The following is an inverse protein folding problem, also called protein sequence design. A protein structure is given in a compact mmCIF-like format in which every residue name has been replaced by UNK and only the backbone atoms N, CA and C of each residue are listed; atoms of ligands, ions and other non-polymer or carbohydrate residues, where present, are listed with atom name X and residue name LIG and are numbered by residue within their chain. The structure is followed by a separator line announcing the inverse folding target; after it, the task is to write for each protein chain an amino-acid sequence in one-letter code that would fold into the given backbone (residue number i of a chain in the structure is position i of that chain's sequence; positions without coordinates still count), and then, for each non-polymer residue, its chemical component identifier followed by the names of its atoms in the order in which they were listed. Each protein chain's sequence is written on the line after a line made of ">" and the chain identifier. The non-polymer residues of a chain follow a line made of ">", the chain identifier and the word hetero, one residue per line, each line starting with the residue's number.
data_IF_583489241497
#
_entry.id   IF_583489241497
#
_cell.length_a   1.000
_cell.length_b   1.000
_cell.length_c   1.000
_cell.angle_alpha   90.00
_cell.angle_beta   90.00
_cell.angle_gamma   90.00
#
_symmetry.space_group_name_H-M   'P 1'
#
loop_
_entity.id
_entity.type
_entity.pdbx_description
1 polymer ?
#
# COMPACT_ATOMS: atom_id res chain seq x y z
N UNK A 1 21.93 15.17 -9.65
CA UNK A 1 20.76 15.01 -9.24
C UNK A 1 20.15 14.56 -7.55
N UNK A 2 19.20 15.90 -6.97
CA UNK A 2 19.05 15.53 -5.37
C UNK A 2 17.46 14.96 -5.24
N UNK A 3 17.35 14.10 -3.98
CA UNK A 3 16.46 13.52 -4.10
C UNK A 3 14.85 14.70 -4.23
N UNK A 4 15.44 15.61 -3.83
CA UNK A 4 14.36 16.56 -3.90
C UNK A 4 13.72 17.10 -5.15
N UNK A 5 14.86 16.70 -6.58
CA UNK A 5 14.59 17.49 -7.56
C UNK A 5 13.97 15.93 -8.32
N UNK A 6 14.53 14.60 -7.79
CA UNK A 6 13.77 13.33 -8.38
C UNK A 6 12.36 13.54 -7.77
N UNK A 7 11.99 13.83 -6.98
CA UNK A 7 10.52 13.61 -6.22
C UNK A 7 10.34 14.58 -6.93
N UNK A 8 10.32 16.14 -6.99
CA UNK A 8 9.59 16.66 -8.13
C UNK A 8 9.31 16.40 -9.36
N UNK A 9 10.53 15.68 -9.81
CA UNK A 9 10.30 14.74 -11.39
C UNK A 9 9.15 13.84 -11.35
N UNK A 10 9.32 13.13 -9.87
CA UNK A 10 8.15 11.92 -10.25
C UNK A 10 6.61 12.43 -10.01
N UNK A 11 6.14 13.51 -8.96
CA UNK A 11 5.11 14.26 -8.27
C UNK A 11 4.70 14.98 -9.88
N UNK A 12 4.93 14.71 -11.18
CA UNK A 12 4.60 15.11 -12.17
C UNK A 12 3.53 13.79 -13.04
N UNK A 13 3.87 12.89 -12.66
CA UNK A 13 3.73 11.13 -13.13
C UNK A 13 2.09 11.35 -12.49
N UNK A 14 1.37 11.22 -13.24
CA UNK A 14 -0.03 11.03 -12.85
C UNK A 14 -0.43 9.46 -12.47
N UNK A 15 -0.76 9.33 -11.40
CA UNK A 15 -0.98 7.92 -10.44
C UNK A 15 -2.85 7.78 -9.74
N UNK A 16 -3.55 6.34 -10.03
CA UNK A 16 -4.16 6.76 -9.16
C UNK A 16 -3.71 6.39 -7.49
N UNK A 17 -4.79 6.44 -6.43
CA UNK A 17 -4.47 6.17 -5.02
C UNK A 17 -5.50 4.90 -4.67
N UNK A 18 -4.73 4.59 -4.24
CA UNK A 18 -5.13 2.97 -3.39
C UNK A 18 -4.97 2.98 -1.55
N UNK A 19 -6.21 2.25 -1.40
CA UNK A 19 -5.82 1.82 0.09
C UNK A 19 -5.84 0.37 0.12
N UNK A 20 -4.32 0.16 0.77
CA UNK A 20 -3.66 -1.21 1.22
C UNK A 20 -4.17 -1.32 2.42
N UNK A 21 -4.56 -2.24 2.75
CA UNK A 21 -5.41 -3.18 4.04
C UNK A 21 -4.94 -4.36 4.20
N UNK A 22 -4.13 -4.62 5.95
CA UNK A 22 -4.21 -5.70 5.95
C UNK A 22 -4.32 -5.85 7.70
N UNK A 23 -4.94 -7.51 8.23
CA UNK A 23 -4.96 -7.28 9.31
C UNK A 23 -3.63 -7.49 10.08
N UNK A 24 -3.32 -6.76 11.26
CA UNK A 24 -1.88 -7.19 12.25
C UNK A 24 -2.66 -8.42 13.38
N UNK A 25 -2.05 -9.59 13.58
CA UNK A 25 -2.37 -10.22 14.46
C UNK A 25 -2.39 -9.56 16.17
N UNK A 26 -3.30 -10.51 17.24
CA UNK A 26 -3.34 -9.83 17.80
C UNK A 26 -1.85 -10.21 19.20
N UNK A 27 -1.16 -8.72 19.99
CA UNK A 27 -0.06 -9.81 20.67
C UNK A 27 -0.62 -10.27 21.88
N UNK A 28 -1.76 -10.76 22.29
CA UNK A 28 -2.30 -11.58 23.40
C UNK A 28 -2.85 -12.41 22.73
N UNK A 29 -3.17 -13.67 23.24
CA UNK A 29 -4.08 -15.38 22.61
C UNK A 29 -5.30 -14.47 22.99
N UNK A 30 -5.79 -13.40 23.79
CA UNK A 30 -7.38 -13.34 23.83
C UNK A 30 -7.36 -11.86 23.15
N UNK A 31 -6.67 -11.49 22.19
CA UNK A 31 -6.51 -9.82 21.71
C UNK A 31 -7.39 -10.43 20.61
N UNK A 32 -7.58 -8.94 20.14
CA UNK A 32 -8.13 -8.66 18.41
C UNK A 32 -7.03 -8.04 17.80
N UNK A 33 -6.69 -8.55 16.60
CA UNK A 33 -5.99 -8.25 15.79
C UNK A 33 -6.37 -6.56 15.32
N UNK A 34 -5.34 -5.95 14.60
CA UNK A 34 -5.72 -4.62 14.33
C UNK A 34 -6.17 -4.46 12.60
N UNK A 35 -7.14 -3.81 12.13
CA UNK A 35 -6.93 -3.16 10.71
C UNK A 35 -5.93 -1.82 10.58
N UNK A 36 -5.21 -2.48 9.45
CA UNK A 36 -4.33 -1.84 9.39
C UNK A 36 -4.54 -1.08 7.96
N UNK A 37 -3.97 0.09 7.91
CA UNK A 37 -4.38 0.84 6.16
C UNK A 37 -2.83 1.79 6.17
N UNK A 38 -2.56 1.81 4.70
CA UNK A 38 -1.88 2.45 4.02
C UNK A 38 -2.61 2.88 2.69
N UNK A 39 -2.54 3.86 2.79
CA UNK A 39 -2.70 4.89 1.27
C UNK A 39 -1.46 4.86 0.46
N UNK A 40 -1.42 4.66 -0.91
CA UNK A 40 -0.21 4.29 -2.00
C UNK A 40 -0.46 4.55 -3.10
N UNK A 41 0.06 5.63 -3.85
CA UNK A 41 0.26 6.01 -4.98
C UNK A 41 1.24 4.73 -6.08
N UNK A 42 1.70 4.15 -5.56
CA UNK A 42 2.78 3.19 -6.43
C UNK A 42 2.26 1.89 -6.45
N UNK A 43 1.01 1.86 -7.21
CA UNK A 43 0.36 0.60 -7.78
C UNK A 43 0.43 0.51 -8.98
N UNK A 44 0.45 -0.99 -9.51
CA UNK A 44 0.65 -1.04 -10.85
C UNK A 44 0.56 -2.76 -11.22
N UNK A 45 -0.63 -3.12 -12.01
CA UNK A 45 -0.85 -3.95 -12.88
C UNK A 45 0.40 -5.14 -13.81
N UNK A 46 0.93 -6.25 -13.36
CA UNK A 46 2.26 -6.46 -14.01
C UNK A 46 1.81 -7.78 -14.75
N UNK A 47 0.76 -8.52 -14.52
CA UNK A 47 0.25 -9.35 -15.67
C UNK A 47 -0.82 -9.87 -15.20
N UNK A 48 -1.69 -10.12 -16.79
CA UNK A 48 -3.05 -10.84 -16.62
C UNK A 48 -3.20 -12.52 -16.51
N UNK A 49 -2.33 -12.87 -16.73
CA UNK A 49 -2.56 -14.27 -16.37
C UNK A 49 -0.50 -15.17 -16.06
N UNK A 50 -0.66 -15.18 -14.97
CA UNK A 50 -1.81 -15.25 -13.57
C UNK A 50 -1.93 -13.87 -13.52
N UNK A 51 -3.06 -12.96 -12.91
CA UNK A 51 -3.69 -11.94 -12.94
C UNK A 51 -2.30 -12.02 -11.18
N UNK A 52 -1.27 -10.35 -11.66
CA UNK A 52 -0.72 -9.94 -10.80
C UNK A 52 -0.45 -8.64 -10.82
N UNK A 53 -0.31 -7.66 -9.56
CA UNK A 53 0.09 -6.91 -9.08
C UNK A 53 1.50 -6.36 -8.44
N UNK A 54 1.46 -4.87 -8.38
CA UNK A 54 2.51 -4.98 -7.61
C UNK A 54 2.57 -3.57 -6.90
N UNK A 55 2.94 -3.38 -5.86
CA UNK A 55 2.72 -2.54 -4.83
C UNK A 55 4.36 -2.22 -4.04
N UNK A 56 5.10 -0.70 -4.41
CA UNK A 56 6.16 -0.20 -3.72
C UNK A 56 5.59 0.10 -2.30
N UNK A 57 7.01 -0.39 -1.17
CA UNK A 57 6.33 0.23 -0.14
C UNK A 57 7.52 0.14 0.33
N UNK A 58 7.85 1.83 1.14
CA UNK A 58 8.97 2.28 1.77
C UNK A 58 9.99 0.81 2.77
N UNK A 59 11.04 0.58 2.23
CA UNK A 59 11.86 -0.28 3.37
C UNK A 59 11.50 0.20 4.78
N UNK A 60 11.11 -0.86 5.69
CA UNK A 60 11.10 -0.70 6.98
C UNK A 60 9.83 0.40 7.51
N UNK A 61 8.95 0.39 6.64
CA UNK A 61 7.46 1.00 6.75
C UNK A 61 6.98 -0.02 7.53
N UNK A 62 6.19 0.17 8.60
CA UNK A 62 5.31 -0.48 9.38
C UNK A 62 4.32 -1.48 8.25
N UNK A 63 3.71 -1.38 7.22
CA UNK A 63 2.96 -1.70 6.48
C UNK A 63 3.98 -2.61 5.78
N UNK A 64 5.47 -2.87 5.51
CA UNK A 64 6.64 -2.89 5.09
C UNK A 64 6.62 -4.61 5.73
N UNK A 65 6.86 -4.40 7.35
CA UNK A 65 7.42 -5.79 7.82
C UNK A 65 5.77 -6.16 7.91
N UNK A 66 4.60 -5.94 8.01
CA UNK A 66 3.06 -6.71 7.91
C UNK A 66 2.70 -7.17 6.89
N UNK A 67 3.20 -7.14 5.85
CA UNK A 67 2.83 -7.58 4.41
C UNK A 67 3.72 -8.82 4.26
N UNK A 68 5.08 -8.87 4.78
CA UNK A 68 5.69 -9.64 4.88
C UNK A 68 5.01 -11.07 6.08
N UNK A 69 4.55 -10.67 6.98
CA UNK A 69 4.04 -11.24 7.85
C UNK A 69 2.98 -12.19 8.12
N UNK A 70 1.97 -11.35 7.07
CA UNK A 70 0.32 -11.63 6.44
C UNK A 70 0.50 -11.79 5.27
N UNK A 71 -0.35 -13.41 5.22
CA UNK A 71 -0.59 -14.19 4.17
C UNK A 71 -1.61 -13.84 3.07
N UNK A 72 -2.42 -12.45 3.64
CA UNK A 72 -3.43 -12.01 3.08
C UNK A 72 -3.50 -10.48 3.24
N UNK A 73 -3.74 -9.83 1.95
CA UNK A 73 -4.02 -8.79 1.98
C UNK A 73 -5.03 -8.06 1.08
N UNK A 74 -5.44 -6.63 1.14
CA UNK A 74 -6.43 -6.34 -0.02
C UNK A 74 -5.99 -4.46 -0.90
N UNK A 75 -6.47 -4.80 -1.35
CA UNK A 75 -6.39 -3.30 -2.16
C UNK A 75 -8.02 -2.59 -3.15
N UNK A 76 -8.15 -1.61 -2.25
CA UNK A 76 -8.94 -0.90 -2.50
C UNK A 76 -8.90 0.46 -3.38
N UNK A 77 -9.34 0.57 -4.78
CA UNK A 77 -8.98 1.58 -5.38
C UNK A 77 -9.98 2.98 -5.24
N UNK A 78 -9.31 3.84 -4.76
CA UNK A 78 -10.06 5.23 -4.41
C UNK A 78 -10.85 5.99 -5.68
N UNK A 79 -12.13 5.97 -5.03
CA UNK A 79 -12.81 7.11 -6.33
C UNK A 79 -12.49 8.44 -6.05
N UNK A 80 -12.82 9.86 -6.82
CA UNK A 80 -12.29 10.74 -6.49
C UNK A 80 -13.28 11.42 -5.56
N UNK A 81 -14.33 10.76 -5.12
CA UNK A 81 -15.09 11.63 -3.77
C UNK A 81 -14.82 11.23 -2.58
N UNK A 82 -13.52 10.44 -2.67
CA UNK A 82 -12.96 9.77 -1.16
C UNK A 82 -11.92 10.80 -1.12
N UNK A 83 -11.44 11.83 -1.50
CA UNK A 83 -10.18 12.44 -1.84
C UNK A 83 -9.58 13.31 0.02
N UNK A 84 -10.82 12.97 0.76
CA UNK A 84 -10.88 13.54 2.15
C UNK A 84 -9.92 11.86 2.85
N UNK A 85 -9.97 11.17 2.61
CA UNK A 85 -9.24 9.47 2.96
C UNK A 85 -7.90 9.82 2.71
#
# INVERSE_FOLDING_TARGET
>A
MSNDEFRAALARLAAGVVLITAQEPPLDEDGRGEDVGMTATAFMSVSLDPPLVMVSLRNGSRMDDLLDEQPLWAVSVLAASQRHV
#
